data_IF_380344606131
#
_entry.id   IF_380344606131
#
_cell.length_a   1.000
_cell.length_b   1.000
_cell.length_c   1.000
_cell.angle_alpha   90.00
_cell.angle_beta   90.00
_cell.angle_gamma   90.00
#
_symmetry.space_group_name_H-M   'P 1'
#
loop_
_entity.id
_entity.type
_entity.pdbx_description
1 polymer ?
#
# COMPACT_ATOMS: atom_id res chain seq x y z
N UNK A 1 5.20 36.65 12.48
CA UNK A 1 6.30 35.24 13.17
C UNK A 1 5.24 34.23 13.34
N UNK A 2 4.84 32.81 12.92
CA UNK A 2 4.98 31.93 13.37
C UNK A 2 6.01 30.85 12.53
N UNK A 3 7.11 30.35 13.45
CA UNK A 3 7.57 29.19 12.93
C UNK A 3 7.26 27.93 12.74
N UNK A 4 7.63 27.49 11.38
CA UNK A 4 8.20 26.24 10.63
C UNK A 4 8.96 25.55 11.03
N UNK A 5 9.63 25.71 12.45
CA UNK A 5 11.00 25.29 13.21
C UNK A 5 11.22 24.01 13.59
N UNK A 6 9.74 23.33 13.41
CA UNK A 6 10.14 21.87 14.05
C UNK A 6 9.16 20.60 12.97
N UNK A 7 9.32 20.82 12.13
CA UNK A 7 9.09 19.62 11.26
C UNK A 7 10.60 18.62 11.75
N UNK A 8 9.95 17.44 11.28
CA UNK A 8 11.08 16.83 11.65
C UNK A 8 11.32 16.51 10.16
N UNK A 9 12.91 16.55 9.62
CA UNK A 9 12.92 16.80 8.57
C UNK A 9 13.41 14.77 7.98
N UNK A 10 12.10 14.76 7.55
CA UNK A 10 12.45 13.28 6.64
C UNK A 10 13.99 13.57 5.72
N UNK A 11 14.60 12.45 6.59
CA UNK A 11 15.70 12.14 5.51
C UNK A 11 15.33 11.59 4.14
N UNK A 12 15.53 12.54 2.97
CA UNK A 12 15.39 12.21 2.15
C UNK A 12 15.70 11.00 1.47
N UNK A 13 16.95 10.14 2.16
CA UNK A 13 17.18 9.05 2.10
C UNK A 13 15.69 8.03 2.43
N UNK A 14 14.84 8.05 3.36
CA UNK A 14 13.96 7.79 3.77
C UNK A 14 12.56 7.49 2.78
N UNK A 15 12.65 8.53 2.12
CA UNK A 15 11.54 8.56 0.85
C UNK A 15 11.94 8.11 -0.84
N UNK A 16 13.47 7.88 -0.59
CA UNK A 16 13.68 6.81 -1.78
C UNK A 16 13.27 5.51 -1.47
N UNK A 17 13.03 4.82 -0.65
CA UNK A 17 12.88 3.40 -0.83
C UNK A 17 11.67 2.93 0.15
N UNK A 18 10.05 3.25 -0.47
CA UNK A 18 9.45 3.05 -0.39
C UNK A 18 8.90 1.58 -1.04
N UNK A 19 9.32 0.75 -0.25
CA UNK A 19 9.19 -0.57 -1.13
C UNK A 19 7.93 -1.58 -0.82
N UNK A 20 7.23 -2.45 -1.40
CA UNK A 20 5.68 -3.15 -1.10
C UNK A 20 5.49 -3.67 0.53
N UNK A 21 6.54 -3.48 1.08
CA UNK A 21 6.53 -4.03 2.35
C UNK A 21 6.51 -2.86 3.22
N UNK A 22 6.65 -1.76 2.89
CA UNK A 22 5.99 -0.71 3.08
C UNK A 22 4.39 -0.57 2.96
N UNK A 23 3.96 -0.78 2.31
CA UNK A 23 2.55 -1.27 1.73
C UNK A 23 1.90 -2.41 2.34
N UNK A 24 2.57 -3.31 2.85
CA UNK A 24 1.95 -4.57 3.68
C UNK A 24 2.06 -4.22 5.46
N UNK A 25 3.46 -3.25 5.78
CA UNK A 25 3.35 -2.94 7.45
C UNK A 25 1.70 -2.02 7.30
N UNK A 26 1.75 -1.28 6.67
CA UNK A 26 0.56 -0.49 6.25
C UNK A 26 -0.72 -1.59 6.67
N UNK A 27 -0.71 -2.35 5.99
CA UNK A 27 -2.46 -3.21 5.60
C UNK A 27 -2.19 -4.00 6.75
N UNK A 28 -0.98 -4.67 7.90
CA UNK A 28 -1.28 -5.04 8.72
C UNK A 28 -1.57 -4.35 9.83
N UNK A 29 -1.40 -2.82 9.85
CA UNK A 29 -1.56 -2.32 10.85
C UNK A 29 -2.84 -1.87 10.61
N UNK A 30 -3.54 -1.78 9.68
CA UNK A 30 -4.74 -1.06 9.32
C UNK A 30 -5.68 -2.38 9.51
N UNK A 31 -5.38 -3.64 9.21
CA UNK A 31 -6.03 -4.85 9.91
C UNK A 31 -5.77 -4.90 11.50
N UNK A 32 -4.96 -4.57 12.58
CA UNK A 32 -5.17 -4.24 13.56
C UNK A 32 -5.81 -3.35 14.77
N UNK A 33 -5.82 -1.74 14.11
CA UNK A 33 -6.97 -1.38 14.05
C UNK A 33 -8.58 -1.69 13.91
N UNK A 34 -8.42 -2.50 13.24
CA UNK A 34 -10.06 -2.75 12.61
C UNK A 34 -11.12 -1.98 12.08
N UNK A 35 -12.36 -2.78 12.24
CA UNK A 35 -13.11 -1.96 11.33
C UNK A 35 -13.63 0.08 11.66
N UNK A 36 -13.11 -0.21 13.38
CA UNK A 36 -13.15 1.72 14.04
C UNK A 36 -12.33 2.36 13.33
N UNK A 37 -10.85 1.76 13.17
CA UNK A 37 -9.60 2.93 13.44
C UNK A 37 -9.52 2.59 11.22
N UNK A 38 -10.34 1.90 10.57
CA UNK A 38 -10.84 2.03 8.85
C UNK A 38 -11.41 2.57 8.89
N UNK A 39 -12.35 3.22 9.38
CA UNK A 39 -13.52 4.48 9.25
C UNK A 39 -12.87 5.57 9.48
N UNK A 40 -11.99 5.78 10.15
CA UNK A 40 -10.81 7.00 10.84
C UNK A 40 -10.28 7.14 9.29
N UNK A 41 -9.31 6.31 8.89
CA UNK A 41 -8.31 5.84 7.89
C UNK A 41 -9.03 6.39 6.91
N UNK A 42 -10.44 5.84 6.55
CA UNK A 42 -10.49 6.39 4.91
C UNK A 42 -11.37 7.60 4.91
N UNK A 43 -11.32 8.76 6.02
CA UNK A 43 -11.19 9.99 5.51
C UNK A 43 -10.19 10.94 5.63
N UNK A 44 -8.49 9.92 5.27
CA UNK A 44 -7.51 10.83 5.21
C UNK A 44 -7.45 11.26 3.48
N UNK A 45 -7.12 12.49 2.76
CA UNK A 45 -6.88 12.44 1.67
C UNK A 45 -6.32 11.27 1.03
N UNK A 46 -5.05 10.67 1.66
CA UNK A 46 -3.99 10.05 1.16
C UNK A 46 -5.01 8.78 0.87
N UNK A 47 -5.98 7.99 1.53
CA UNK A 47 -6.63 6.94 1.08
C UNK A 47 -7.73 7.31 0.29
N UNK A 48 -7.89 8.38 0.01
CA UNK A 48 -9.25 8.38 -1.13
C UNK A 48 -8.99 7.74 -2.36
N UNK A 49 -7.50 6.92 -2.93
CA UNK A 49 -7.31 6.66 -4.24
C UNK A 49 -7.36 5.19 -4.11
N UNK A 50 -7.66 4.02 -2.56
CA UNK A 50 -7.49 3.09 -2.46
C UNK A 50 -8.99 2.44 -2.92
N UNK A 51 -9.13 1.16 -4.30
CA UNK A 51 -11.01 1.07 -4.21
C UNK A 51 -11.33 0.67 -3.43
N UNK A 52 -12.13 1.46 -3.55
CA UNK A 52 -13.97 0.85 -2.81
C UNK A 52 -13.68 -0.51 -2.73
N UNK A 53 -13.85 -0.86 -1.11
CA UNK A 53 -13.30 -2.04 -0.88
C UNK A 53 -12.03 -2.94 -0.55
N UNK A 54 -10.79 -2.16 -0.78
CA UNK A 54 -9.46 -2.21 -0.62
C UNK A 54 -9.53 -2.32 0.70
N UNK A 55 -10.03 -1.48 1.34
CA UNK A 55 -10.22 -1.35 3.07
C UNK A 55 -11.56 -1.94 3.50
N UNK A 56 -11.64 -3.55 2.92
CA UNK A 56 -12.99 -4.50 4.11
C UNK A 56 -11.71 -5.64 4.40
N UNK A 57 -12.02 -5.46 5.77
CA UNK A 57 -11.00 -6.16 6.72
C UNK A 57 -10.93 -7.81 6.26
N UNK A 58 -12.08 -8.53 5.66
CA UNK A 58 -11.92 -9.57 5.13
C UNK A 58 -10.96 -10.01 3.77
N UNK A 59 -10.77 -8.75 3.19
CA UNK A 59 -9.68 -8.42 1.91
C UNK A 59 -8.53 -8.56 1.93
N UNK A 60 -8.25 -7.77 3.45
CA UNK A 60 -6.86 -7.12 3.86
C UNK A 60 -5.87 -8.30 4.08
N UNK A 61 -6.48 -9.46 4.53
CA UNK A 61 -5.77 -10.91 4.49
C UNK A 61 -5.16 -11.61 3.73
N UNK A 62 -6.16 -11.16 2.43
CA UNK A 62 -6.01 -12.09 1.07
C UNK A 62 -5.06 -10.78 0.08
N UNK A 63 -5.13 -9.65 0.79
CA UNK A 63 -4.22 -8.83 0.04
C UNK A 63 -2.50 -9.08 0.87
N UNK A 64 -2.37 -9.22 2.32
CA UNK A 64 -1.60 -9.40 3.08
C UNK A 64 -0.82 -10.75 2.11
N UNK A 65 -1.46 -11.90 2.12
CA UNK A 65 -1.11 -12.99 1.45
C UNK A 65 -0.58 -12.85 -0.15
N UNK A 66 -1.07 -12.49 -0.59
CA UNK A 66 -0.80 -12.01 -2.13
C UNK A 66 0.81 -11.34 -2.36
N UNK A 67 0.82 -10.46 -1.09
CA UNK A 67 2.24 -9.69 -1.41
C UNK A 67 3.17 -10.06 -0.86
N UNK A 68 2.65 -11.00 0.24
CA UNK A 68 3.54 -12.34 0.75
C UNK A 68 4.22 -13.49 -0.22
N UNK A 69 3.38 -13.23 -1.32
CA UNK A 69 3.77 -14.29 -2.60
C UNK A 69 4.71 -14.12 -3.89
N UNK A 70 4.99 -12.61 -3.26
CA UNK A 70 5.71 -12.00 -4.31
C UNK A 70 7.26 -12.40 -4.02
N UNK A 71 8.01 -12.31 -4.61
CA UNK A 71 9.46 -12.21 -5.00
C UNK A 71 10.02 -11.32 -4.75
N UNK A 72 11.86 -11.49 -3.38
CA UNK A 72 12.20 -10.13 -3.15
C UNK A 72 12.08 -8.78 -3.83
N UNK A 73 12.84 -9.06 -5.34
CA UNK A 73 12.79 -8.60 -6.39
C UNK A 73 11.81 -7.69 -6.30
N UNK A 74 10.41 -8.20 -6.73
CA UNK A 74 9.14 -8.02 -7.05
C UNK A 74 8.74 -6.90 -6.03
N UNK A 75 9.11 -7.11 -4.71
CA UNK A 75 8.24 -6.48 -3.48
C UNK A 75 9.49 -5.33 -3.32
N UNK A 76 10.36 -5.13 -3.86
CA UNK A 76 11.12 -4.33 -3.71
C UNK A 76 11.40 -3.21 -5.12
N UNK A 77 10.77 -3.36 -6.18
CA UNK A 77 10.72 -2.77 -7.75
C UNK A 77 9.41 -2.26 -7.58
N UNK A 78 8.19 -2.81 -7.04
CA UNK A 78 6.97 -2.85 -7.52
C UNK A 78 6.85 -3.28 -9.00
N UNK A 79 7.76 -3.79 -9.86
CA UNK A 79 7.52 -4.44 -11.02
C UNK A 79 6.75 -5.92 -11.14
N UNK A 80 5.76 -6.08 -11.27
CA UNK A 80 4.61 -7.46 -11.53
C UNK A 80 4.59 -7.11 -12.91
N UNK A 81 4.56 -8.83 -13.50
CA UNK A 81 3.39 -8.77 -14.95
C UNK A 81 2.22 -8.69 -14.34
N UNK A 82 1.37 -8.65 -15.78
CA UNK A 82 0.34 -8.89 -15.89
C UNK A 82 0.15 -10.49 -15.64
N UNK A 83 0.29 -11.62 -15.89
CA UNK A 83 0.19 -12.61 -15.78
C UNK A 83 0.76 -13.29 -14.33
N UNK A 84 1.65 -12.66 -13.78
CA UNK A 84 2.04 -12.71 -11.91
C UNK A 84 1.43 -12.00 -10.95
N UNK A 85 0.24 -11.47 -11.94
CA UNK A 85 -0.42 -10.54 -10.77
C UNK A 85 -1.86 -11.52 -11.02
N UNK A 86 -2.54 -11.84 -11.98
CA UNK A 86 -3.37 -13.14 -12.15
C UNK A 86 -2.96 -14.75 -11.35
N UNK A 87 -1.57 -15.02 -11.51
CA UNK A 87 -1.24 -16.18 -10.67
C UNK A 87 -0.90 -16.04 -8.96
N UNK A 88 -1.18 -14.46 -8.20
CA UNK A 88 -1.25 -14.56 -7.18
C UNK A 88 -2.75 -13.91 -7.19
N UNK A 89 -3.46 -13.39 -6.98
CA UNK A 89 -4.83 -13.21 -7.05
C UNK A 89 -5.59 -14.37 -7.05
N UNK A 90 -5.63 -15.84 -8.07
CA UNK A 90 -6.75 -16.18 -8.18
C UNK A 90 -6.73 -17.30 -6.73
N UNK A 91 -5.15 -17.58 -6.00
CA UNK A 91 -5.25 -18.56 -5.03
C UNK A 91 -6.01 -17.99 -3.62
N UNK A 92 -5.57 -16.59 -3.60
CA UNK A 92 -5.36 -15.55 -2.64
C UNK A 92 -7.57 -14.91 -2.86
N UNK A 93 -8.29 -15.54 -3.77
CA UNK A 93 -9.28 -15.02 -3.79
C UNK A 93 -10.15 -13.72 -4.36
N UNK A 94 -8.67 -13.35 -4.65
CA UNK A 94 -8.99 -11.62 -5.09
C UNK A 94 -8.67 -11.47 -6.42
N UNK A 95 -9.65 -10.34 -7.44
CA UNK A 95 -9.83 -10.08 -8.60
C UNK A 95 -8.29 -9.14 -9.09
N UNK A 96 -7.98 -9.78 -10.14
CA UNK A 96 -6.95 -9.22 -10.86
C UNK A 96 -6.90 -7.25 -10.42
N UNK A 97 -7.76 -6.96 -10.94
CA UNK A 97 -8.03 -5.54 -11.06
C UNK A 97 -7.93 -4.61 -9.02
N UNK A 98 -8.36 -5.91 -8.12
CA UNK A 98 -8.18 -5.59 -6.72
C UNK A 98 -7.20 -5.43 -6.76
N UNK A 99 -6.33 -6.41 -6.82
CA UNK A 99 -4.21 -6.66 -6.59
C UNK A 99 -3.85 -5.52 -7.55
N UNK A 100 -4.36 -5.31 -8.87
CA UNK A 100 -3.59 -4.08 -9.64
C UNK A 100 -3.74 -3.03 -8.79
N UNK A 101 -4.83 -2.73 -8.04
CA UNK A 101 -5.30 -1.65 -7.75
C UNK A 101 -4.15 -1.05 -6.64
N UNK A 102 -3.67 -2.07 -5.72
CA UNK A 102 -2.51 -1.93 -4.47
C UNK A 102 -0.89 -1.47 -5.15
N UNK A 103 -0.55 -2.45 -6.46
CA UNK A 103 0.50 -2.04 -6.79
C UNK A 103 0.16 -0.15 -7.60
N UNK A 104 -0.60 -0.18 -8.23
CA UNK A 104 -1.33 1.72 -8.47
C UNK A 104 -0.71 2.24 -6.99
N UNK A 105 -1.37 1.94 -6.26
CA UNK A 105 -1.49 2.58 -4.74
C UNK A 105 0.14 3.03 -4.58
N UNK A 106 0.69 1.59 -4.64
CA UNK A 106 2.47 1.62 -4.51
C UNK A 106 2.72 2.48 -5.22
N UNK A 107 2.87 2.73 -6.66
CA UNK A 107 3.47 3.31 -7.40
C UNK A 107 3.17 5.07 -7.24
N UNK A 108 1.96 5.33 -6.77
CA UNK A 108 1.11 6.73 -6.40
C UNK A 108 2.25 7.24 -5.59
N UNK A 109 2.64 6.23 -4.42
CA UNK A 109 3.55 5.92 -2.89
C UNK A 109 4.37 6.89 -3.38
N UNK A 110 5.21 6.16 -3.87
CA UNK A 110 6.28 6.38 -4.31
C UNK A 110 7.00 7.28 -5.31
N UNK A 111 6.11 7.69 -6.47
CA UNK A 111 5.62 9.02 -7.21
C UNK A 111 5.47 10.23 -6.75
N UNK A 112 4.62 10.34 -5.18
CA UNK A 112 4.35 11.33 -4.54
C UNK A 112 5.71 11.83 -3.12
N UNK A 113 5.86 10.70 -2.42
CA UNK A 113 7.32 10.67 -1.87
C UNK A 113 8.81 11.11 -2.83
N UNK A 114 8.38 10.71 -3.95
CA UNK A 114 9.62 11.54 -4.78
C UNK A 114 9.14 12.72 -5.43
N UNK A 115 8.33 13.85 -4.84
CA UNK A 115 7.83 14.58 -5.13
C UNK A 115 8.82 16.15 -5.54
N UNK A 116 8.82 16.22 -7.09
CA UNK A 116 9.94 17.14 -7.54
C UNK A 116 10.42 18.43 -6.52
#
# INVERSE_FOLDING_TARGET
>A
MFGRKNMPKVDPSVLQKATLDDVLKALKTLRKLGPMGMNMVKKLPMMKNLPAGALDAKKLKSFESALEALTDEERRTGKVSKDRIKEIAKPNGLKDRELKAIFEMFKSMKSNAGGR
#
